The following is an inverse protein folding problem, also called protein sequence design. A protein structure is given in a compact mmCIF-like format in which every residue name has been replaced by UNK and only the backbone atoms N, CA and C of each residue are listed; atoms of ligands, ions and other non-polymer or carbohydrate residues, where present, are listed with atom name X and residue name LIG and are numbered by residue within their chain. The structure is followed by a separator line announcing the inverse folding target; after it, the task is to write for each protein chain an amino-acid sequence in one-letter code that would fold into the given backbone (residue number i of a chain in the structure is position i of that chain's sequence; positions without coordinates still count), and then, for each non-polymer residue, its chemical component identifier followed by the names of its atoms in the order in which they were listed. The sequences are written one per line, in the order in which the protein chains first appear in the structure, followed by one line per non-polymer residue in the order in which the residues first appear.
data_IF_052145782800
#
_entry.id   IF_052145782800
#
_cell.length_a   1.000
_cell.length_b   1.000
_cell.length_c   1.000
_cell.angle_alpha   90.00
_cell.angle_beta   90.00
_cell.angle_gamma   90.00
#
_symmetry.space_group_name_H-M   'P 1'
#
loop_
_entity.id
_entity.type
_entity.pdbx_description
1 polymer ?
#
# COMPACT_ATOMS: atom_id res chain seq x y z
N UNK A 1 33.07 -40.05 -19.66
CA UNK A 1 34.80 -39.45 -19.70
C UNK A 1 34.65 -38.05 -20.65
N UNK A 2 35.70 -37.38 -19.83
CA UNK A 2 35.91 -35.95 -20.57
C UNK A 2 34.40 -34.93 -20.76
N UNK A 3 34.46 -33.70 -20.91
CA UNK A 3 35.48 -32.85 -20.21
C UNK A 3 35.31 -31.07 -19.43
N UNK A 4 35.62 -30.68 -18.51
CA UNK A 4 35.00 -29.42 -18.18
C UNK A 4 35.75 -28.44 -19.11
N UNK A 5 34.60 -27.06 -19.19
CA UNK A 5 35.33 -25.75 -19.32
C UNK A 5 34.54 -24.66 -18.62
N UNK A 6 34.79 -24.25 -17.63
CA UNK A 6 34.55 -22.87 -16.93
C UNK A 6 35.78 -22.29 -17.54
N UNK A 7 35.28 -20.80 -18.23
CA UNK A 7 35.80 -19.39 -18.34
C UNK A 7 35.21 -17.90 -17.67
N UNK A 8 36.36 -17.71 -16.66
CA UNK A 8 36.22 -17.02 -15.83
C UNK A 8 37.11 -15.85 -16.44
N UNK A 9 36.47 -14.07 -16.55
CA UNK A 9 37.63 -13.42 -16.69
C UNK A 9 37.15 -12.38 -16.22
N UNK A 10 38.47 -12.52 -14.83
CA UNK A 10 39.05 -11.79 -14.50
C UNK A 10 38.80 -10.18 -14.39
N UNK A 11 38.24 -9.46 -13.58
CA UNK A 11 39.16 -8.72 -12.74
C UNK A 11 39.81 -7.54 -12.97
N UNK A 12 39.01 -6.21 -12.57
CA UNK A 12 39.54 -4.90 -12.33
C UNK A 12 39.46 -4.48 -11.05
N UNK A 13 40.78 -3.99 -10.58
CA UNK A 13 40.28 -3.52 -9.08
C UNK A 13 40.81 -1.84 -9.91
N UNK A 14 39.95 -1.04 -9.13
CA UNK A 14 40.59 0.46 -8.90
C UNK A 14 39.97 1.28 -7.51
N UNK A 15 40.77 0.90 -6.32
CA UNK A 15 40.61 1.76 -5.30
C UNK A 15 41.51 2.78 -4.97
N UNK A 16 40.71 3.96 -5.21
CA UNK A 16 41.37 4.92 -4.30
C UNK A 16 40.30 5.17 -3.03
N UNK A 17 41.07 5.37 -2.10
CA UNK A 17 41.21 6.64 -0.87
C UNK A 17 41.55 6.89 -0.99
N UNK A 18 41.12 8.23 -0.24
CA UNK A 18 41.80 9.30 0.41
C UNK A 18 41.04 9.90 1.85
N UNK A 19 41.15 9.77 2.90
CA UNK A 19 40.80 10.69 4.13
C UNK A 19 40.97 12.04 4.43
N UNK A 20 40.12 12.77 4.65
CA UNK A 20 40.36 13.95 5.16
C UNK A 20 39.71 14.44 6.19
N UNK A 21 40.37 15.68 7.02
CA UNK A 21 40.57 15.60 8.90
C UNK A 21 39.71 17.02 8.89
N UNK A 22 39.11 16.82 9.85
CA UNK A 22 38.37 17.95 11.09
C UNK A 22 39.43 19.12 11.48
N UNK A 23 38.33 20.26 11.25
CA UNK A 23 38.93 21.26 12.06
C UNK A 23 38.54 23.10 11.20
N UNK A 24 37.55 24.15 11.21
CA UNK A 24 37.40 24.38 12.82
C UNK A 24 36.32 25.41 12.59
N UNK A 25 35.67 26.08 13.43
CA UNK A 25 35.32 27.24 13.54
C UNK A 25 35.70 28.33 13.42
N UNK A 26 34.65 29.37 12.50
CA UNK A 26 35.00 30.61 12.57
C UNK A 26 33.35 31.22 12.22
N UNK A 27 33.06 32.84 12.76
CA UNK A 27 31.46 33.12 12.78
C UNK A 27 31.69 34.71 11.88
N UNK A 28 31.06 34.88 11.04
CA UNK A 28 30.57 36.04 10.53
C UNK A 28 29.63 35.71 9.05
N UNK A 29 28.21 35.56 8.93
CA UNK A 29 27.21 36.04 8.08
C UNK A 29 27.05 35.29 6.79
N UNK A 30 25.80 34.91 6.58
CA UNK A 30 25.65 34.70 4.40
C UNK A 30 25.79 33.65 3.87
N UNK A 31 24.71 33.11 3.80
CA UNK A 31 24.22 32.18 2.37
C UNK A 31 25.11 30.07 2.63
N UNK A 32 23.92 29.56 2.70
CA UNK A 32 24.22 28.70 1.69
C UNK A 32 24.85 27.31 3.11
N UNK A 33 24.34 26.20 2.74
CA UNK A 33 24.33 24.80 2.84
C UNK A 33 25.51 24.59 3.84
N UNK A 34 24.29 23.52 4.80
CA UNK A 34 25.31 22.06 5.54
C UNK A 34 26.45 21.85 6.07
N UNK A 35 25.87 21.43 7.34
CA UNK A 35 26.50 19.99 7.91
C UNK A 35 28.43 20.55 8.52
N UNK A 36 28.79 19.90 9.72
CA UNK A 36 28.55 19.51 10.71
C UNK A 36 29.00 19.72 12.35
N UNK A 37 29.53 19.15 12.81
CA UNK A 37 28.69 17.85 14.10
C UNK A 37 28.78 18.26 15.38
N UNK A 38 28.29 18.30 16.39
CA UNK A 38 28.24 17.61 17.39
C UNK A 38 27.02 16.83 18.09
N UNK A 39 27.29 15.51 17.75
CA UNK A 39 26.29 14.51 18.50
C UNK A 39 26.81 14.42 20.10
N UNK A 40 26.16 15.17 21.31
CA UNK A 40 26.40 14.36 22.19
C UNK A 40 25.25 13.27 22.62
N UNK A 41 25.62 12.60 23.67
CA UNK A 41 25.53 10.93 23.62
C UNK A 41 23.97 11.32 24.42
N UNK A 42 22.87 10.92 24.20
CA UNK A 42 21.92 10.50 24.98
C UNK A 42 21.25 9.36 23.59
N UNK A 43 21.55 8.15 24.54
CA UNK A 43 21.28 6.55 24.32
C UNK A 43 20.18 6.31 24.83
N UNK A 44 19.03 7.16 24.93
CA UNK A 44 17.42 6.40 25.01
C UNK A 44 16.83 6.09 23.89
N UNK A 45 17.46 4.71 23.16
CA UNK A 45 16.15 4.10 22.32
C UNK A 45 15.16 4.05 22.87
N UNK A 46 14.27 4.50 23.55
CA UNK A 46 12.84 3.85 23.68
C UNK A 46 12.00 3.54 23.06
N UNK A 47 12.15 2.23 22.10
CA UNK A 47 11.18 1.47 21.43
C UNK A 47 9.78 1.48 21.67
N UNK A 48 9.93 3.20 21.67
CA UNK A 48 7.81 3.40 22.31
C UNK A 48 7.67 2.28 20.97
N UNK A 49 7.24 1.41 21.30
CA UNK A 49 5.74 0.51 20.37
C UNK A 49 4.55 1.20 20.43
N UNK A 50 4.46 2.11 19.19
CA UNK A 50 3.04 2.73 19.31
C UNK A 50 2.14 1.73 19.05
N UNK A 51 1.03 1.96 19.78
CA UNK A 51 0.06 0.82 19.72
C UNK A 51 -0.35 1.18 18.60
N UNK A 52 -0.76 0.35 17.44
CA UNK A 52 -1.61 -0.09 16.09
C UNK A 52 -2.68 0.05 16.91
N UNK A 53 -3.38 1.44 16.24
CA UNK A 53 -4.72 1.70 16.85
C UNK A 53 -5.86 0.37 15.64
N UNK A 54 -6.91 0.13 16.34
CA UNK A 54 -7.79 -0.68 15.77
C UNK A 54 -8.38 -0.02 14.76
N UNK A 55 -8.82 1.19 14.57
CA UNK A 55 -9.71 2.09 13.88
C UNK A 55 -8.90 3.27 13.46
N UNK A 56 -9.27 3.46 12.12
CA UNK A 56 -8.92 5.42 11.57
C UNK A 56 -10.51 5.66 10.82
N UNK A 57 -10.15 6.74 11.45
CA UNK A 57 -11.23 7.73 10.74
C UNK A 57 -11.05 8.64 9.20
N UNK A 58 -11.35 8.18 8.09
CA UNK A 58 -11.83 8.54 6.40
C UNK A 58 -12.18 9.28 6.33
N UNK A 59 -12.35 10.45 5.30
CA UNK A 59 -13.44 10.76 4.84
C UNK A 59 -13.86 10.52 3.26
N UNK A 60 -14.69 10.36 3.09
CA UNK A 60 -15.81 10.14 2.29
C UNK A 60 -17.14 10.75 2.12
N UNK A 61 -17.18 9.83 0.67
CA UNK A 61 -18.27 10.11 0.31
C UNK A 61 -19.92 9.66 0.86
N UNK A 62 -20.74 9.74 0.98
CA UNK A 62 -22.30 9.33 1.19
C UNK A 62 -23.08 9.61 0.90
N UNK A 63 -24.15 8.38 0.24
CA UNK A 63 -24.87 8.51 -1.53
C UNK A 63 -25.65 10.12 -1.12
N UNK A 64 -25.68 10.81 -0.34
CA UNK A 64 -26.33 12.25 -0.97
C UNK A 64 -25.15 13.10 -1.42
N UNK A 65 -23.58 12.37 -1.64
CA UNK A 65 -22.57 12.75 -2.12
C UNK A 65 -21.98 14.19 -1.37
N UNK A 66 -22.13 13.70 0.10
CA UNK A 66 -21.49 14.55 1.07
C UNK A 66 -20.03 14.00 1.27
N UNK A 67 -19.43 15.19 1.79
CA UNK A 67 -17.81 14.47 2.51
C UNK A 67 -17.89 14.08 3.96
N UNK A 68 -18.26 12.97 4.51
CA UNK A 68 -18.52 12.77 5.85
C UNK A 68 -17.67 11.91 6.74
N UNK A 69 -17.04 11.78 7.75
CA UNK A 69 -16.16 11.24 8.53
C UNK A 69 -16.34 10.04 8.81
N UNK A 70 -15.64 8.85 8.02
CA UNK A 70 -16.08 7.17 8.26
C UNK A 70 -14.99 6.48 9.56
N UNK A 71 -15.64 6.10 9.89
CA UNK A 71 -14.57 4.98 11.11
C UNK A 71 -14.39 3.87 10.10
N UNK A 72 -13.22 3.07 10.24
CA UNK A 72 -12.65 1.83 9.13
C UNK A 72 -11.46 0.88 10.23
N UNK A 73 -11.75 -0.22 10.07
CA UNK A 73 -10.79 -0.90 10.73
C UNK A 73 -9.31 -0.61 10.43
N UNK A 74 -8.31 -0.30 10.91
CA UNK A 74 -6.94 0.00 10.71
C UNK A 74 -6.13 -1.58 9.95
N UNK A 75 -6.49 -2.60 9.68
CA UNK A 75 -6.08 -3.75 9.28
C UNK A 75 -7.32 -4.53 8.44
N UNK A 76 -8.40 -4.42 7.74
CA UNK A 76 -9.24 -5.19 7.60
C UNK A 76 -9.32 -6.19 6.59
N UNK A 77 -9.13 -7.44 7.05
CA UNK A 77 -9.13 -8.64 6.33
C UNK A 77 -9.89 -9.41 5.16
N UNK A 78 -11.11 -8.29 5.29
CA UNK A 78 -12.32 -9.03 4.54
C UNK A 78 -12.72 -7.85 3.93
N UNK A 79 -11.64 -7.86 2.68
CA UNK A 79 -12.36 -6.36 1.52
C UNK A 79 -12.99 -7.15 0.52
N UNK A 80 -14.18 -6.65 0.18
CA UNK A 80 -15.08 -6.52 -1.10
C UNK A 80 -15.13 -5.13 -1.89
N UNK A 81 -14.80 -5.25 -3.48
CA UNK A 81 -14.20 -4.89 -3.95
C UNK A 81 -15.02 -4.50 -5.47
N UNK A 82 -15.93 -3.53 -5.16
CA UNK A 82 -16.71 -2.98 -6.48
C UNK A 82 -16.71 -1.67 -7.25
N UNK A 83 -14.87 -1.66 -7.07
CA UNK A 83 -14.04 -0.31 -7.45
C UNK A 83 -13.25 -0.96 -7.95
N UNK A 84 -13.03 -0.92 -9.83
CA UNK A 84 -11.81 -1.93 -10.01
C UNK A 84 -10.32 -1.26 -10.23
N UNK A 85 -10.81 0.11 -10.06
CA UNK A 85 -9.13 0.76 -9.63
C UNK A 85 -9.00 0.36 -8.16
N UNK A 86 -9.72 0.66 -6.86
CA UNK A 86 -9.47 0.07 -5.80
C UNK A 86 -8.50 -1.31 -6.16
N UNK A 87 -9.29 -2.48 -6.77
CA UNK A 87 -8.64 -3.33 -6.65
C UNK A 87 -7.43 -3.37 -7.11
N UNK A 88 -7.12 -2.92 -8.51
CA UNK A 88 -5.44 -2.76 -9.16
C UNK A 88 -4.98 -2.27 -8.02
N UNK A 89 -5.27 -1.46 -7.95
CA UNK A 89 -4.31 -0.12 -6.34
C UNK A 89 -4.13 -1.32 -4.78
N UNK A 90 -4.91 -2.58 -4.95
CA UNK A 90 -4.55 -3.66 -3.75
C UNK A 90 -3.95 -4.50 -4.22
N UNK A 91 -3.99 -4.89 -5.79
CA UNK A 91 -3.25 -6.16 -6.07
C UNK A 91 -1.65 -5.95 -5.97
N UNK A 92 -1.50 -4.59 -6.55
CA UNK A 92 0.30 -4.06 -6.69
C UNK A 92 1.19 -3.99 -5.20
N UNK A 93 0.43 -3.62 -3.95
CA UNK A 93 1.11 -3.76 -2.72
C UNK A 93 0.98 -5.26 -2.43
N UNK A 94 0.19 -6.02 -2.75
CA UNK A 94 -0.02 -7.77 -2.25
C UNK A 94 -0.71 -8.33 -1.83
N UNK A 95 -1.90 -7.28 -1.27
CA UNK A 95 -3.04 -7.49 0.04
C UNK A 95 -4.05 -7.90 -1.03
N UNK A 96 -3.89 -8.37 -1.88
CA UNK A 96 -5.57 -9.08 -2.41
C UNK A 96 -5.41 -10.40 -2.14
N UNK A 97 -4.82 -10.80 -1.54
CA UNK A 97 -5.36 -12.21 -0.66
C UNK A 97 -6.62 -11.61 0.30
N UNK A 98 -6.76 -10.93 0.59
CA UNK A 98 -7.90 -10.76 1.24
C UNK A 98 -9.25 -10.18 1.14
N UNK A 99 -9.37 -10.13 -0.74
CA UNK A 99 -10.45 -10.16 -1.46
C UNK A 99 -11.54 -11.06 -1.29
N UNK A 100 -12.19 -11.01 -0.31
CA UNK A 100 -13.36 -11.85 -0.54
C UNK A 100 -14.62 -12.03 -1.54
N UNK A 101 -14.71 -10.74 -2.31
CA UNK A 101 -15.48 -10.76 -3.18
C UNK A 101 -15.33 -9.38 -4.23
N UNK A 102 -15.67 -9.87 -5.38
CA UNK A 102 -15.57 -8.35 -6.30
C UNK A 102 -16.23 -8.73 -7.48
N UNK A 103 -16.40 -7.24 -8.12
CA UNK A 103 -17.57 -6.82 -8.98
C UNK A 103 -16.35 -7.69 -10.52
N UNK A 104 -17.25 -7.75 -11.13
CA UNK A 104 -17.32 -8.76 -12.49
C UNK A 104 -16.48 -7.79 -13.22
N UNK A 105 -15.37 -8.59 -14.41
CA UNK A 105 -14.40 -7.48 -14.97
C UNK A 105 -13.84 -8.45 -16.30
N UNK A 106 -14.33 -7.20 -17.59
CA UNK A 106 -12.98 -7.96 -18.71
C UNK A 106 -11.98 -7.54 -19.11
N UNK A 107 -11.08 -7.14 -17.45
CA UNK A 107 -9.90 -6.54 -17.55
C UNK A 107 -8.72 -8.01 -17.42
N UNK A 108 -7.52 -8.33 -18.71
CA UNK A 108 -7.13 -9.29 -18.34
C UNK A 108 -5.74 -9.17 -17.08
N UNK A 109 -5.95 -8.69 -16.59
CA UNK A 109 -4.94 -8.54 -15.49
C UNK A 109 -5.42 -8.50 -14.11
N UNK A 110 -7.19 -8.82 -14.28
CA UNK A 110 -7.77 -8.85 -12.86
C UNK A 110 -8.79 -9.83 -12.69
N UNK A 111 -8.38 -10.91 -13.92
CA UNK A 111 -8.99 -12.15 -14.53
C UNK A 111 -8.89 -13.12 -13.16
N UNK A 112 -7.62 -13.36 -12.47
CA UNK A 112 -7.18 -13.95 -11.19
C UNK A 112 -8.27 -13.83 -10.37
N UNK A 113 -9.07 -12.68 -10.01
CA UNK A 113 -9.96 -12.33 -8.71
C UNK A 113 -11.61 -13.12 -9.10
N UNK A 114 -11.84 -12.73 -10.40
CA UNK A 114 -13.05 -13.39 -11.35
C UNK A 114 -13.50 -14.50 -11.85
N UNK A 115 -12.12 -15.25 -11.51
CA UNK A 115 -11.92 -16.75 -12.26
C UNK A 115 -11.76 -17.79 -10.86
N UNK A 116 -11.77 -17.23 -9.59
CA UNK A 116 -11.32 -17.55 -8.40
C UNK A 116 -12.58 -18.07 -8.04
N UNK A 117 -13.01 -19.43 -7.82
CA UNK A 117 -14.13 -19.88 -6.76
C UNK A 117 -13.81 -19.39 -5.14
N UNK A 118 -13.05 -18.63 -4.64
CA UNK A 118 -12.95 -18.70 -3.23
C UNK A 118 -13.65 -16.60 -3.37
N UNK A 119 -13.55 -16.19 -4.29
CA UNK A 119 -13.95 -14.91 -4.54
C UNK A 119 -15.36 -14.83 -4.70
N UNK A 120 -15.92 -14.32 -3.94
CA UNK A 120 -18.00 -13.93 -4.72
C UNK A 120 -17.66 -13.10 -6.02
N UNK A 121 -18.57 -13.36 -6.45
CA UNK A 121 -18.91 -12.45 -7.65
C UNK A 121 -20.09 -11.57 -7.14
N UNK A 122 -19.84 -9.63 -6.77
CA UNK A 122 -20.62 -9.21 -6.53
C UNK A 122 -21.27 -8.34 -7.16
N UNK A 123 -21.69 -8.95 -8.24
CA UNK A 123 -22.18 -8.38 -9.71
C UNK A 123 -21.38 -7.66 -10.47
N UNK A 124 -21.18 -6.54 -10.73
CA UNK A 124 -21.01 -5.75 -11.63
C UNK A 124 -20.45 -4.09 -11.25
N UNK A 125 -19.65 -3.31 -11.88
CA UNK A 125 -19.11 -1.69 -11.69
C UNK A 125 -20.70 -0.79 -11.96
N UNK A 126 -22.06 -1.10 -12.03
CA UNK A 126 -23.22 -0.77 -12.24
C UNK A 126 -24.49 -0.83 -11.52
N UNK A 127 -24.23 -2.18 -11.06
CA UNK A 127 -25.57 -2.78 -10.16
C UNK A 127 -24.84 -4.27 -9.29
N UNK A 128 -24.63 -3.86 -8.12
CA UNK A 128 -23.87 -4.78 -7.23
C UNK A 128 -25.12 -5.69 -6.22
N UNK A 129 -24.31 -6.74 -6.51
CA UNK A 129 -25.04 -7.71 -5.91
C UNK A 129 -25.11 -7.96 -4.06
N UNK A 130 -26.05 -6.94 -3.32
CA UNK A 130 -26.14 -6.60 -1.87
C UNK A 130 -26.28 -7.97 -1.05
N UNK A 131 -27.42 -8.79 -2.06
CA UNK A 131 -26.90 -10.29 -1.26
C UNK A 131 -26.13 -10.91 -0.84
N UNK A 132 -25.31 -10.96 -2.17
CA UNK A 132 -23.88 -11.21 -1.99
C UNK A 132 -22.66 -10.71 -1.21
N UNK A 133 -22.79 -9.64 -1.42
CA UNK A 133 -21.83 -8.30 -0.56
C UNK A 133 -22.11 -9.06 0.96
N UNK A 134 -23.79 -8.96 1.35
CA UNK A 134 -23.44 -9.11 2.70
C UNK A 134 -23.59 -10.24 3.22
N UNK A 135 -23.66 -11.64 2.18
CA UNK A 135 -22.96 -12.84 2.39
C UNK A 135 -21.59 -13.27 2.63
N UNK A 136 -20.85 -12.25 2.35
CA UNK A 136 -19.63 -11.96 2.77
C UNK A 136 -18.87 -12.01 3.80
N UNK A 137 -19.60 -11.07 4.26
CA UNK A 137 -19.38 -10.88 5.63
C UNK A 137 -18.00 -9.51 5.86
N UNK A 138 -18.15 -8.45 4.73
CA UNK A 138 -16.74 -7.86 4.72
C UNK A 138 -16.75 -7.09 6.32
N UNK A 139 -15.16 -6.64 6.10
CA UNK A 139 -15.02 -5.47 7.43
C UNK A 139 -14.63 -4.04 6.97
N UNK A 140 -14.78 -4.05 5.11
CA UNK A 140 -14.42 -2.79 4.40
C UNK A 140 -15.11 -3.03 3.64
N UNK A 141 -15.62 -2.22 2.12
CA UNK A 141 -16.42 -2.14 0.97
C UNK A 141 -15.33 -0.80 0.11
N UNK A 142 -15.15 -1.36 -0.88
CA UNK A 142 -14.50 -0.28 -2.13
C UNK A 142 -15.74 0.07 -3.13
N UNK A 143 -16.34 1.40 -2.78
CA UNK A 143 -17.19 1.47 -3.66
C UNK A 143 -17.15 2.92 -5.01
N UNK A 144 -17.28 2.23 -6.03
CA UNK A 144 -16.74 3.32 -7.00
C UNK A 144 -18.04 4.52 -7.43
N UNK A 145 -17.98 5.50 -7.62
CA UNK A 145 -18.95 6.71 -8.03
C UNK A 145 -20.26 6.31 -9.25
N UNK A 146 -19.62 5.31 -9.91
CA UNK A 146 -20.38 4.45 -10.87
C UNK A 146 -21.98 4.07 -9.74
N UNK A 147 -21.56 3.50 -8.69
CA UNK A 147 -22.56 3.06 -7.83
C UNK A 147 -23.17 3.94 -6.60
N UNK A 148 -22.89 4.91 -7.03
CA UNK A 148 -23.28 6.33 -6.39
C UNK A 148 -25.02 6.53 -6.24
N UNK A 149 -25.92 5.64 -6.97
CA UNK A 149 -27.39 5.56 -7.18
C UNK A 149 -27.78 4.51 -5.62
N UNK A 150 -27.01 3.66 -5.57
CA UNK A 150 -27.08 2.40 -4.91
C UNK A 150 -26.62 2.63 -3.46
N UNK A 151 -26.00 3.64 -2.74
CA UNK A 151 -25.89 3.72 -1.71
C UNK A 151 -26.69 3.54 -0.86
N UNK A 152 -27.99 4.54 -0.88
CA UNK A 152 -28.76 4.61 0.27
C UNK A 152 -29.52 3.87 -0.63
N UNK A 153 -29.99 3.13 -1.42
CA UNK A 153 -31.05 2.05 -1.81
C UNK A 153 -31.67 1.00 -1.09
#
# INVERSE_FOLDING_TARGET
MKKISRRSFLTAMAAVSAAGVLAACGASSSTASSVASSVAASSEAATSSEAVPESVTIKAFNGAKELVDVEVPFDPQRIAILDLASLDILDEPGVGDRVVGTASTSLDYLQSYVTNDSIANLGNIKEADMEAVMACEPDIIFIGGRLSKSYDA
#
